data_IF_537921006384
#
_entry.id   IF_537921006384
#
_cell.length_a   1.000
_cell.length_b   1.000
_cell.length_c   1.000
_cell.angle_alpha   90.00
_cell.angle_beta   90.00
_cell.angle_gamma   90.00
#
_symmetry.space_group_name_H-M   'P 1'
#
loop_
_entity.id
_entity.type
_entity.pdbx_description
1 polymer ?
#
# COMPACT_ATOMS: atom_id res chain seq x y z
N UNK A 1 1.27 -20.20 4.80
CA UNK A 1 0.15 -20.75 3.83
C UNK A 1 -0.69 -19.61 3.11
N UNK A 2 -0.82 -19.93 1.95
CA UNK A 2 -2.17 -18.74 1.45
C UNK A 2 -3.61 -19.49 1.66
N UNK A 3 -4.14 -18.22 2.31
CA UNK A 3 -5.48 -18.09 2.94
C UNK A 3 -6.38 -18.06 2.02
N UNK A 4 -7.66 -19.22 1.90
CA UNK A 4 -8.59 -19.51 0.67
C UNK A 4 -10.00 -17.89 1.03
N UNK A 5 -10.43 -18.19 0.49
CA UNK A 5 -11.54 -16.79 0.10
C UNK A 5 -12.63 -17.82 1.74
N UNK A 6 -12.62 -18.75 1.79
CA UNK A 6 -13.14 -19.17 3.46
C UNK A 6 -12.55 -18.98 4.51
N UNK A 7 -10.82 -19.11 4.69
CA UNK A 7 -10.65 -18.63 5.25
C UNK A 7 -10.65 -17.46 5.72
N UNK A 8 -10.36 -16.73 4.68
CA UNK A 8 -10.48 -15.30 4.81
C UNK A 8 -11.61 -14.55 5.23
N UNK A 9 -12.81 -15.60 5.05
CA UNK A 9 -14.25 -14.71 5.64
C UNK A 9 -14.18 -15.18 7.33
N UNK A 10 -13.89 -16.30 7.25
CA UNK A 10 -13.39 -16.68 8.92
C UNK A 10 -12.32 -15.99 9.98
N UNK A 11 -11.60 -15.38 9.29
CA UNK A 11 -10.41 -14.53 10.10
C UNK A 11 -11.22 -13.22 10.75
N UNK A 12 -11.87 -12.56 8.81
CA UNK A 12 -12.80 -11.15 8.90
C UNK A 12 -13.99 -11.10 10.10
N UNK A 13 -14.25 -12.51 10.00
CA UNK A 13 -15.84 -12.37 10.93
C UNK A 13 -15.16 -12.75 12.23
N UNK A 14 -14.40 -13.30 12.23
CA UNK A 14 -13.61 -13.36 13.80
C UNK A 14 -13.10 -12.07 14.16
N UNK A 15 -12.84 -11.41 13.92
CA UNK A 15 -12.25 -9.93 14.08
C UNK A 15 -10.46 -10.00 14.03
N UNK A 16 -10.08 -10.77 13.49
CA UNK A 16 -8.73 -10.96 13.55
C UNK A 16 -7.96 -10.26 12.04
N UNK A 17 -8.83 -10.31 11.54
CA UNK A 17 -8.35 -9.37 9.92
C UNK A 17 -9.03 -8.53 9.78
N UNK A 18 -8.79 -6.93 9.90
CA UNK A 18 -9.61 -5.86 9.82
C UNK A 18 -9.60 -5.69 8.22
N UNK A 19 -10.26 -4.99 7.85
CA UNK A 19 -10.39 -4.88 6.44
C UNK A 19 -11.94 -3.59 6.20
N UNK A 20 -11.88 -2.17 6.14
CA UNK A 20 -12.54 -1.06 7.07
C UNK A 20 -12.65 -0.05 5.76
N UNK A 21 -13.85 -0.54 5.35
CA UNK A 21 -14.78 -0.67 5.17
C UNK A 21 -14.97 -2.17 4.64
N UNK A 22 -15.29 -2.81 5.07
CA UNK A 22 -15.57 -4.44 3.97
C UNK A 22 -16.91 -4.40 3.66
N UNK A 23 -16.85 -5.19 2.35
CA UNK A 23 -17.87 -5.22 1.68
C UNK A 23 -17.24 -7.07 0.95
N UNK A 24 -18.59 -8.03 1.55
CA UNK A 24 -18.59 -9.15 0.70
C UNK A 24 -18.12 -9.25 -0.46
N UNK A 25 -18.91 -8.53 -1.38
CA UNK A 25 -18.16 -8.85 -2.96
C UNK A 25 -16.72 -8.91 -3.11
N UNK A 26 -16.09 -8.33 -2.01
CA UNK A 26 -14.36 -8.08 -2.54
C UNK A 26 -13.71 -9.09 -2.25
N UNK A 27 -14.33 -10.14 -1.51
CA UNK A 27 -13.68 -11.23 -1.50
C UNK A 27 -13.38 -12.51 -2.85
N UNK A 28 -11.66 -12.44 -3.19
CA UNK A 28 -11.92 -13.20 -4.04
C UNK A 28 -11.36 -14.46 -3.96
N UNK A 29 -10.94 -15.53 -4.43
CA UNK A 29 -10.76 -17.15 -4.02
C UNK A 29 -9.58 -17.28 -3.01
N UNK A 30 -8.46 -16.47 -3.32
CA UNK A 30 -7.63 -16.15 -2.48
C UNK A 30 -7.07 -15.09 -2.16
N UNK A 31 -7.47 -13.76 -2.11
CA UNK A 31 -7.18 -12.48 -1.89
C UNK A 31 -8.61 -11.42 -1.48
N UNK A 32 -8.34 -10.37 -0.91
CA UNK A 32 -9.15 -9.53 -0.67
C UNK A 32 -9.23 -8.19 -1.63
N UNK A 33 -10.07 -7.91 -2.60
CA UNK A 33 -9.83 -6.87 -3.57
C UNK A 33 -9.47 -5.74 -2.82
N UNK A 34 -8.93 -4.47 -2.97
CA UNK A 34 -8.78 -3.14 -2.27
C UNK A 34 -8.85 -2.07 -3.29
N UNK A 35 -9.54 -0.49 -2.65
CA UNK A 35 -10.02 0.17 -3.71
C UNK A 35 -8.83 1.20 -3.69
N UNK A 36 -8.49 1.82 -4.21
CA UNK A 36 -8.71 3.54 -4.39
C UNK A 36 -9.21 4.56 -3.70
N UNK A 37 -8.25 4.92 -2.73
CA UNK A 37 -8.62 6.07 -2.19
C UNK A 37 -8.45 7.16 -3.10
N UNK A 38 -8.81 8.54 -2.42
CA UNK A 38 -8.81 9.91 -3.44
C UNK A 38 -7.69 10.59 -3.25
N UNK A 39 -6.85 10.62 -1.95
CA UNK A 39 -5.50 10.94 -1.88
C UNK A 39 -4.53 10.56 -2.77
N UNK A 40 -3.57 11.51 -3.24
CA UNK A 40 -2.71 11.12 -3.94
C UNK A 40 -1.78 12.15 -3.33
N UNK A 41 -0.13 11.62 -3.21
CA UNK A 41 0.90 12.25 -3.55
C UNK A 41 2.07 12.58 -4.79
N UNK A 42 2.17 13.95 -5.35
CA UNK A 42 2.45 13.90 -6.20
C UNK A 42 3.97 14.49 -6.29
N UNK A 43 5.15 13.78 -6.79
CA UNK A 43 6.57 14.36 -6.79
C UNK A 43 7.09 15.94 -6.95
N UNK A 44 7.42 16.94 -6.32
CA UNK A 44 7.66 18.17 -6.43
C UNK A 44 9.00 18.13 -7.73
N UNK A 45 9.35 17.44 -8.48
CA UNK A 45 10.65 17.76 -8.99
C UNK A 45 11.88 18.77 -9.36
N UNK A 46 10.91 19.93 -9.34
CA UNK A 46 11.83 20.83 -9.10
C UNK A 46 12.72 21.53 -7.81
N UNK A 47 12.03 20.90 -6.50
CA UNK A 47 12.42 21.50 -5.21
C UNK A 47 13.67 21.02 -4.90
N UNK A 48 14.13 19.81 -5.56
CA UNK A 48 15.39 18.82 -4.95
C UNK A 48 16.13 18.65 -6.55
N UNK A 49 17.84 18.44 -6.69
CA UNK A 49 18.61 17.93 -7.38
C UNK A 49 18.54 16.60 -7.23
N UNK A 50 18.33 15.80 -5.99
CA UNK A 50 18.41 14.69 -5.92
C UNK A 50 17.83 14.51 -5.02
N UNK A 51 16.58 13.17 -4.84
CA UNK A 51 16.40 12.12 -4.12
C UNK A 51 17.17 11.88 -2.91
N UNK A 52 17.43 12.23 -1.66
CA UNK A 52 18.46 11.32 -0.51
C UNK A 52 18.06 10.89 0.72
N UNK A 53 17.97 9.76 0.56
CA UNK A 53 16.99 8.42 1.16
C UNK A 53 17.33 8.56 2.85
N UNK A 54 18.87 9.13 3.67
CA UNK A 54 19.08 9.70 4.69
C UNK A 54 18.77 10.94 4.97
N UNK A 55 18.47 11.78 3.95
CA UNK A 55 17.65 12.99 4.77
C UNK A 55 16.68 13.22 4.64
N UNK A 56 15.63 14.06 5.56
CA UNK A 56 14.32 14.67 5.26
C UNK A 56 14.01 15.34 4.44
N UNK A 57 13.43 15.43 3.50
CA UNK A 57 12.97 15.89 2.04
C UNK A 57 11.43 16.40 2.20
N UNK A 58 11.02 17.07 3.32
CA UNK A 58 9.68 17.29 3.21
C UNK A 58 8.70 17.67 2.11
N UNK A 59 9.53 18.48 1.60
CA UNK A 59 8.56 18.93 0.23
C UNK A 59 8.93 17.95 -1.27
N UNK A 60 9.41 17.43 -0.87
CA UNK A 60 9.97 16.14 -1.97
C UNK A 60 8.78 15.61 -2.75
N UNK A 61 7.26 15.75 -1.86
CA UNK A 61 5.87 15.27 -1.92
C UNK A 61 4.83 16.38 -2.00
N UNK A 62 4.04 16.62 -2.63
CA UNK A 62 2.70 17.37 -2.10
C UNK A 62 1.62 16.61 -2.24
N UNK A 63 0.67 16.41 -1.60
CA UNK A 63 -0.74 15.87 -1.55
C UNK A 63 -2.01 16.86 -2.68
N UNK A 64 -2.54 15.68 -3.34
CA UNK A 64 -3.42 15.85 -4.08
C UNK A 64 -4.85 15.23 -4.18
N UNK A 65 -5.95 16.11 -3.84
CA UNK A 65 -7.07 15.23 -3.34
C UNK A 65 -8.19 15.30 -5.02
N UNK A 66 -8.63 13.98 -5.59
CA UNK A 66 -8.86 13.44 -6.55
C UNK A 66 -10.47 14.47 -5.87
N UNK A 67 -11.49 14.96 -6.50
CA UNK A 67 -12.44 15.33 -5.78
C UNK A 67 -13.96 15.07 -6.52
N UNK A 68 -14.98 14.64 -6.17
CA UNK A 68 -16.00 13.82 -6.67
C UNK A 68 -16.00 12.65 -7.15
N UNK A 69 -16.30 13.02 -8.72
CA UNK A 69 -15.83 11.66 -9.37
C UNK A 69 -14.59 12.18 -10.30
N UNK A 70 -14.39 12.84 -10.26
CA UNK A 70 -13.00 13.52 -11.35
C UNK A 70 -12.16 12.64 -11.06
N UNK A 71 -11.35 11.75 -11.85
CA UNK A 71 -10.02 11.33 -11.99
C UNK A 71 -8.93 11.45 -12.10
N UNK A 72 -8.08 11.29 -11.31
CA UNK A 72 -6.71 11.28 -11.35
C UNK A 72 -6.18 11.17 -12.47
N UNK A 73 -5.42 11.87 -13.30
CA UNK A 73 -4.74 11.50 -14.49
C UNK A 73 -3.09 10.88 -14.30
N UNK A 74 -2.82 10.22 -14.30
CA UNK A 74 -1.56 9.55 -14.07
C UNK A 74 -1.00 9.24 -15.76
N UNK A 75 0.25 10.60 -16.05
CA UNK A 75 0.49 10.47 -17.32
C UNK A 75 2.01 9.23 -17.49
N UNK A 76 2.08 9.48 -19.03
CA UNK A 76 2.93 8.13 -19.21
C UNK A 76 4.69 8.63 -18.21
N UNK A 77 5.05 7.97 -17.76
CA UNK A 77 6.26 7.73 -16.52
C UNK A 77 6.27 8.59 -15.44
N UNK A 78 4.86 8.79 -15.44
CA UNK A 78 4.92 9.36 -13.81
C UNK A 78 4.86 8.33 -12.88
N UNK A 79 5.06 8.31 -11.54
CA UNK A 79 4.83 8.02 -10.35
C UNK A 79 4.66 8.63 -9.41
N UNK A 80 3.54 7.92 -8.68
CA UNK A 80 2.87 9.08 -7.54
C UNK A 80 2.23 7.69 -6.47
N UNK A 81 2.88 8.66 -5.30
CA UNK A 81 1.70 7.59 -3.99
C UNK A 81 0.37 7.88 -3.84
N UNK A 82 -0.41 6.89 -3.63
CA UNK A 82 -1.44 6.93 -3.16
C UNK A 82 -1.93 5.97 -2.33
N UNK A 83 -2.97 5.52 -1.56
CA UNK A 83 -3.58 4.57 -0.60
C UNK A 83 -4.85 3.59 -1.34
N UNK A 84 -4.72 3.09 -0.46
CA UNK A 84 -6.03 1.85 -0.17
C UNK A 84 -6.92 2.73 0.61
N UNK A 85 -8.35 2.52 0.15
CA UNK A 85 -9.61 3.02 0.92
C UNK A 85 -10.04 2.55 1.96
N UNK A 86 -9.70 1.12 2.42
CA UNK A 86 -9.45 0.25 2.99
C UNK A 86 -8.49 0.16 3.77
N UNK A 87 -9.09 0.65 5.33
CA UNK A 87 -8.08 0.37 6.62
C UNK A 87 -7.11 -1.56 6.62
N UNK A 88 -6.25 -1.50 6.55
CA UNK A 88 -6.19 -3.12 6.78
C UNK A 88 -5.46 -3.15 7.95
N UNK A 89 -5.58 -4.50 9.08
CA UNK A 89 -5.38 -4.60 10.06
C UNK A 89 -4.83 -5.90 10.53
N UNK A 90 -3.45 -6.99 10.17
CA UNK A 90 -3.00 -7.82 10.23
C UNK A 90 -2.94 -7.85 11.88
N UNK A 91 -3.37 -9.64 12.34
CA UNK A 91 -2.72 -10.17 13.50
C UNK A 91 -1.40 -10.56 13.98
N UNK A 92 -0.84 -10.98 14.72
CA UNK A 92 0.19 -11.88 14.69
C UNK A 92 1.17 -12.77 13.98
N UNK A 93 0.00 -13.33 13.10
CA UNK A 93 0.21 -14.98 12.80
C UNK A 93 -0.17 -14.42 11.17
N UNK A 94 -0.81 -13.61 10.50
CA UNK A 94 -1.27 -13.11 9.39
C UNK A 94 0.22 -12.22 8.68
N UNK A 95 0.82 -12.37 7.86
CA UNK A 95 1.14 -11.40 6.81
C UNK A 95 0.28 -10.99 5.44
N UNK A 96 0.53 -9.71 5.27
CA UNK A 96 -0.50 -9.39 3.72
C UNK A 96 0.72 -9.17 2.60
N UNK A 97 0.17 -10.08 1.46
CA UNK A 97 0.72 -9.39 0.21
C UNK A 97 0.03 -8.50 -0.90
N UNK A 98 0.01 -7.39 -1.13
CA UNK A 98 -0.29 -6.74 -1.75
C UNK A 98 -0.19 -6.83 -3.24
N UNK A 99 -0.94 -7.23 -4.14
CA UNK A 99 -0.50 -7.28 -5.38
C UNK A 99 -1.43 -6.29 -6.74
N UNK A 100 -1.07 -6.32 -7.75
CA UNK A 100 -1.57 -5.58 -8.87
C UNK A 100 -2.85 -6.54 -9.58
N UNK A 101 -4.21 -5.39 -9.93
CA UNK A 101 -5.03 -6.02 -11.00
C UNK A 101 -4.72 -6.69 -11.89
N UNK A 102 -4.57 -8.14 -12.31
CA UNK A 102 -4.59 -8.32 -14.01
C UNK A 102 -4.86 -7.79 -14.74
N UNK A 103 -6.12 -7.25 -14.80
CA UNK A 103 -6.76 -6.04 -16.10
C UNK A 103 -6.26 -4.56 -16.38
N UNK A 104 -5.56 -3.72 -15.18
CA UNK A 104 -4.72 -2.92 -14.70
C UNK A 104 -3.10 -2.80 -15.29
N UNK A 105 -2.71 -4.23 -15.15
CA UNK A 105 -1.21 -4.40 -15.58
C UNK A 105 -1.39 -4.51 -17.06
N UNK A 106 -2.50 -4.67 -17.28
CA UNK A 106 -2.20 -4.87 -19.08
C UNK A 106 -2.53 -3.98 -19.76
N UNK A 107 -2.77 -2.85 -18.83
CA UNK A 107 -3.42 -1.60 -19.55
C UNK A 107 -1.84 -0.50 -18.75
N UNK A 108 -0.72 -1.32 -18.73
CA UNK A 108 0.63 -0.53 -18.65
C UNK A 108 0.67 0.31 -16.75
N UNK A 109 -0.84 0.06 -16.04
CA UNK A 109 -0.48 0.41 -14.55
C UNK A 109 0.47 -0.99 -13.65
N UNK A 110 1.21 -0.07 -13.05
CA UNK A 110 1.64 -1.10 -12.38
C UNK A 110 1.49 -0.57 -10.51
N UNK A 111 0.80 -1.22 -10.27
CA UNK A 111 0.43 -1.32 -8.86
C UNK A 111 1.27 -1.66 -7.83
N UNK A 112 1.92 -1.03 -6.72
CA UNK A 112 2.78 -1.88 -5.88
C UNK A 112 4.38 -2.69 -6.58
N UNK A 113 5.44 -1.70 -6.95
CA UNK A 113 6.27 -2.51 -7.87
C UNK A 113 7.06 -3.07 -7.05
N UNK A 114 7.35 -2.78 -5.49
CA UNK A 114 8.67 -2.97 -4.58
C UNK A 114 8.38 -3.61 -3.96
N UNK A 115 7.58 -2.88 -2.85
CA UNK A 115 7.45 -3.15 -1.56
C UNK A 115 5.70 -3.90 -0.82
N UNK A 116 5.48 -4.99 -1.92
CA UNK A 116 3.86 -5.51 -1.62
C UNK A 116 4.32 -6.70 -0.25
N UNK A 117 4.76 -6.89 0.59
CA UNK A 117 4.69 -7.41 1.67
C UNK A 117 4.45 -6.55 2.97
N UNK A 118 3.50 -6.89 3.61
CA UNK A 118 2.60 -6.32 4.64
C UNK A 118 2.89 -7.06 6.05
N UNK A 119 3.61 -6.63 6.94
CA UNK A 119 3.95 -7.43 8.59
C UNK A 119 2.96 -7.68 8.77
N UNK A 120 3.04 -8.68 9.82
CA UNK A 120 1.71 -9.09 10.66
C UNK A 120 2.38 -7.71 11.91
N UNK A 121 1.04 -7.83 12.68
CA UNK A 121 0.72 -6.80 13.05
C UNK A 121 0.49 -5.10 12.97
N UNK A 122 0.88 -5.15 11.33
CA UNK A 122 0.31 -3.80 10.68
C UNK A 122 -1.36 -3.50 11.36
N UNK A 123 -1.56 -2.10 11.26
CA UNK A 123 -2.12 -1.52 11.15
C UNK A 123 -2.76 -0.41 10.23
N UNK A 124 -3.17 0.27 9.36
CA UNK A 124 -3.10 1.68 8.91
C UNK A 124 -4.20 1.30 7.20
N UNK A 125 -3.84 2.87 6.57
CA UNK A 125 -4.08 2.37 5.02
C UNK A 125 -2.40 1.84 4.24
N UNK A 126 -2.49 1.16 3.39
CA UNK A 126 -1.57 0.78 2.35
C UNK A 126 -1.43 1.97 1.48
N UNK A 127 0.35 2.12 1.59
CA UNK A 127 0.69 3.43 0.59
C UNK A 127 0.59 2.22 -0.90
N UNK A 128 0.00 2.55 -2.19
CA UNK A 128 0.15 2.15 -3.35
C UNK A 128 1.21 2.95 -3.49
N UNK A 129 2.28 2.37 -4.81
CA UNK A 129 3.01 2.90 -5.09
C UNK A 129 3.07 3.19 -6.96
N UNK A 130 1.97 3.84 -7.39
CA UNK A 130 1.49 3.55 -8.69
C UNK A 130 2.34 4.43 -9.74
N UNK A 131 2.85 3.52 -10.98
CA UNK A 131 3.26 4.07 -12.39
C UNK A 131 2.74 3.41 -13.38
N UNK A 132 2.64 4.57 -13.93
CA UNK A 132 1.93 4.48 -15.68
C UNK A 132 3.34 3.93 -17.04
N UNK A 133 3.47 2.77 -17.37
CA UNK A 133 4.46 2.19 -18.26
C UNK A 133 4.32 1.90 -19.71
N UNK A 134 2.52 2.55 -19.70
CA UNK A 134 2.37 3.08 -21.10
C UNK A 134 2.02 3.93 -21.69
N UNK A 135 2.14 4.27 -22.98
CA UNK A 135 2.37 5.16 -23.71
C UNK A 135 0.74 6.61 -24.35
N UNK A 136 0.01 6.41 -23.47
CA UNK A 136 -1.51 6.63 -22.94
C UNK A 136 -1.63 6.93 -21.60
N UNK A 137 -1.86 8.44 -21.25
CA UNK A 137 -2.71 8.73 -19.85
C UNK A 137 -3.12 7.64 -19.23
N UNK A 138 -3.46 7.33 -18.14
CA UNK A 138 -4.04 6.42 -17.03
C UNK A 138 -5.04 6.98 -16.33
N UNK A 139 -7.15 6.73 -16.48
CA UNK A 139 -7.52 7.65 -15.14
C UNK A 139 -7.72 6.58 -14.33
N UNK A 140 -7.48 7.48 -13.10
CA UNK A 140 -7.61 6.91 -11.83
C UNK A 140 -8.25 7.05 -11.10
N UNK A 141 -10.00 6.45 -10.73
CA UNK A 141 -11.10 6.99 -10.41
C UNK A 141 -10.99 6.77 -8.50
N UNK A 142 -11.17 7.44 -7.56
CA UNK A 142 -11.15 6.59 -6.78
C UNK A 142 -12.41 6.06 -6.55
N UNK A 143 -12.64 4.68 -5.59
CA UNK A 143 -13.34 3.52 -5.06
C UNK A 143 -13.19 3.03 -6.18
N UNK A 144 -12.44 2.72 -7.48
CA UNK A 144 -11.96 1.49 -8.26
C UNK A 144 -11.28 0.57 -7.77
N UNK A 145 -11.62 -0.57 -7.97
CA UNK A 145 -10.25 -2.06 -7.70
C UNK A 145 -9.45 -1.60 -8.33
N UNK A 146 -8.28 -1.34 -7.19
CA UNK A 146 -6.70 -0.94 -7.56
C UNK A 146 -5.85 -2.18 -7.52
N UNK A 147 -5.94 -2.89 -6.44
CA UNK A 147 -5.22 -4.27 -6.02
C UNK A 147 -6.24 -5.27 -5.30
N UNK A 148 -5.19 -6.15 -4.89
CA UNK A 148 -5.23 -7.47 -4.03
C UNK A 148 -4.76 -7.80 -3.17
N UNK A 149 -5.26 -8.10 -1.79
CA UNK A 149 -4.81 -8.53 -0.93
C UNK A 149 -4.56 -10.10 -0.82
N UNK A 150 -3.28 -10.45 -1.22
CA UNK A 150 -3.29 -11.87 -0.13
C UNK A 150 -3.06 -12.20 1.09
N UNK A 151 -3.25 -12.48 1.99
CA UNK A 151 -3.26 -13.17 3.06
C UNK A 151 -2.75 -14.69 3.55
N UNK A 152 -1.48 -14.55 4.16
CA UNK A 152 -0.54 -15.43 4.32
C UNK A 152 -0.33 -16.15 5.73
N UNK A 153 -0.92 -17.03 6.38
CA UNK A 153 -0.23 -17.38 7.60
C UNK A 153 0.33 -17.96 7.98
N UNK A 154 1.35 -17.52 8.41
CA UNK A 154 2.37 -17.65 9.10
C UNK A 154 2.60 -19.35 9.82
N UNK A 155 3.80 -19.81 9.98
CA UNK A 155 4.45 -21.22 10.79
C UNK A 155 3.79 -21.13 12.31
N UNK A 156 4.01 -19.80 12.67
CA UNK A 156 3.81 -19.08 14.12
C UNK A 156 3.94 -18.20 13.70
N UNK A 157 3.46 -17.28 15.10
CA UNK A 157 2.89 -15.99 15.38
C UNK A 157 4.44 -15.43 15.48
N UNK A 158 4.54 -13.80 14.89
CA UNK A 158 5.65 -13.25 14.73
C UNK A 158 6.04 -12.39 16.88
N UNK A 159 7.39 -13.12 16.77
CA UNK A 159 7.89 -12.65 18.59
C UNK A 159 7.49 -11.00 18.57
N UNK A 160 7.80 -10.50 17.61
CA UNK A 160 7.63 -8.91 17.62
C UNK A 160 7.26 -8.40 16.44
N UNK A 161 5.72 -8.39 16.35
CA UNK A 161 4.92 -7.58 15.05
C UNK A 161 5.33 -6.42 14.84
N UNK A 162 4.87 -5.86 13.70
CA UNK A 162 5.04 -4.67 13.13
C UNK A 162 3.76 -3.67 14.19
N UNK A 163 5.06 -2.49 14.69
CA UNK A 163 4.56 -1.51 15.75
C UNK A 163 5.06 -1.86 16.93
N UNK A 164 5.52 -2.99 17.19
CA UNK A 164 6.59 -3.27 18.42
C UNK A 164 7.49 -1.85 18.79
N UNK A 165 8.30 -2.02 19.84
CA UNK A 165 9.16 -1.01 20.10
C UNK A 165 10.35 -1.49 19.34
N UNK A 166 10.64 -2.86 18.73
CA UNK A 166 11.79 -3.42 18.76
C UNK A 166 12.34 -3.36 17.26
N UNK A 167 11.40 -3.25 16.28
CA UNK A 167 11.59 -2.61 14.51
C UNK A 167 11.48 -1.15 14.00
N UNK A 168 11.07 -0.39 14.76
CA UNK A 168 10.85 0.79 14.92
C UNK A 168 10.02 1.43 13.42
N UNK A 169 8.62 0.53 13.73
CA UNK A 169 8.31 0.76 12.66
C UNK A 169 7.52 2.20 11.94
N UNK A 170 7.98 2.28 10.78
CA UNK A 170 8.17 3.81 10.01
C UNK A 170 6.07 3.83 9.90
N UNK A 171 5.56 3.10 9.59
CA UNK A 171 4.21 3.29 9.00
C UNK A 171 3.34 2.72 9.86
N UNK A 172 3.22 2.24 11.13
CA UNK A 172 2.23 2.10 11.74
C UNK A 172 0.93 3.23 12.05
N UNK A 173 -0.25 2.62 11.66
CA UNK A 173 -1.32 3.71 12.10
C UNK A 173 -1.88 4.79 10.85
N UNK A 174 -1.08 4.39 9.88
CA UNK A 174 -0.68 5.55 8.67
C UNK A 174 -1.99 5.71 8.06
N UNK A 175 -2.78 6.71 7.63
CA UNK A 175 -3.59 7.45 6.98
C UNK A 175 -3.67 8.57 5.77
N UNK A 176 -4.45 7.89 4.94
CA UNK A 176 -3.98 7.89 3.51
C UNK A 176 -2.45 7.44 3.21
N UNK A 177 -2.29 8.51 1.58
CA UNK A 177 -0.37 8.02 1.17
C UNK A 177 0.26 8.74 2.41
N UNK A 178 1.11 7.96 2.42
CA UNK A 178 2.01 8.42 3.46
C UNK A 178 3.72 8.65 2.81
N UNK A 179 4.26 9.78 2.82
CA UNK A 179 5.47 9.97 2.08
C UNK A 179 6.75 9.09 2.82
N UNK A 180 8.09 9.27 1.80
CA UNK A 180 9.12 8.06 2.87
C UNK A 180 9.05 8.41 4.22
N UNK A 181 9.58 7.82 5.04
CA UNK A 181 10.41 8.02 6.37
C UNK A 181 11.72 7.64 5.96
N UNK A 182 12.26 6.85 5.51
CA UNK A 182 13.45 6.05 5.18
C UNK A 182 14.41 6.45 6.05
N UNK A 183 14.61 8.12 5.91
CA UNK A 183 15.51 8.85 6.89
C UNK A 183 15.55 8.62 8.05
N UNK A 184 14.56 8.28 9.26
CA UNK A 184 14.06 7.85 10.62
C UNK A 184 15.11 7.12 11.31
N UNK A 185 15.27 6.08 10.11
CA UNK A 185 16.16 4.94 10.36
C UNK A 185 17.30 4.65 9.69
N UNK A 186 17.75 5.45 8.89
CA UNK A 186 18.85 5.28 7.97
C UNK A 186 20.10 4.72 9.00
N UNK A 187 20.54 3.98 7.91
CA UNK A 187 21.94 3.06 8.67
C UNK A 187 22.56 2.71 7.26
N UNK A 188 23.45 3.06 7.43
CA UNK A 188 25.08 2.59 6.76
C UNK A 188 26.12 1.97 7.36
N UNK A 189 26.27 0.25 6.89
CA UNK A 189 27.00 -0.18 7.23
C UNK A 189 28.58 0.16 6.63
N UNK A 190 29.30 0.00 7.33
CA UNK A 190 31.01 0.25 6.72
C UNK A 190 31.08 -0.63 6.11
N UNK A 191 31.56 -0.85 4.86
CA UNK A 191 32.13 -1.89 4.00
C UNK A 191 33.54 -1.74 3.74
N UNK A 192 34.16 -2.79 4.50
CA UNK A 192 35.43 -3.11 4.88
C UNK A 192 36.23 -3.55 3.34
#
# INVERSE_FOLDING_TARGET
MLLSDRDIRAEIAAGRVGCEPFHEAMIQPSSVDVRLDKFFRVFENHKYSVIDPSTEQAELTREVIAEGDEPFILHPGEFVLASTYEVITLPDDIAGRLEGKSSLGRLGLLTHSTAGFIDPGFSGHITLELSNVANLPVKLFPGMKIGQLCLIKLSSPAEHPYGSEKYGSRYQGQRGPTASRSFKNFHRSQIK
#
